data_IF_887054582843
#
_entry.id   IF_887054582843
#
_cell.length_a   1.000
_cell.length_b   1.000
_cell.length_c   1.000
_cell.angle_alpha   90.00
_cell.angle_beta   90.00
_cell.angle_gamma   90.00
#
_symmetry.space_group_name_H-M   'P 1'
#
loop_
_entity.id
_entity.type
_entity.pdbx_description
1 polymer ?
#
# COMPACT_ATOMS: atom_id res chain seq x y z
N UNK A 1 -9.21 11.25 -50.95
CA UNK A 1 -9.23 10.10 -50.17
C UNK A 1 -8.66 10.91 -49.12
N UNK A 2 -7.62 11.25 -48.51
CA UNK A 2 -7.00 11.98 -47.01
C UNK A 2 -8.39 12.79 -46.63
N UNK A 3 -8.37 13.56 -47.03
CA UNK A 3 -9.41 14.51 -46.52
C UNK A 3 -10.56 14.10 -45.50
N UNK A 4 -11.49 13.12 -46.43
CA UNK A 4 -12.38 12.11 -45.40
C UNK A 4 -11.66 11.01 -44.84
N UNK A 5 -10.46 10.59 -44.62
CA UNK A 5 -10.29 9.99 -43.67
C UNK A 5 -10.00 10.93 -42.25
N UNK A 6 -8.89 11.79 -42.38
CA UNK A 6 -8.84 12.83 -41.40
C UNK A 6 -9.99 13.29 -40.44
N UNK A 7 -10.95 13.60 -41.29
CA UNK A 7 -11.98 14.54 -40.59
C UNK A 7 -13.20 13.00 -39.98
N UNK A 8 -12.67 11.31 -40.22
CA UNK A 8 -13.60 10.68 -39.87
C UNK A 8 -12.51 9.97 -38.60
N UNK A 9 -11.47 10.51 -38.49
CA UNK A 9 -9.70 9.81 -37.30
C UNK A 9 -10.46 11.09 -36.60
N UNK A 10 -10.93 12.77 -36.49
CA UNK A 10 -11.07 13.76 -35.60
C UNK A 10 -12.41 13.91 -35.50
N UNK A 11 -13.42 12.95 -35.95
CA UNK A 11 -14.93 12.35 -35.45
C UNK A 11 -14.41 11.57 -34.37
N UNK A 12 -14.08 10.54 -34.52
CA UNK A 12 -13.69 9.85 -33.60
C UNK A 12 -12.71 9.73 -32.23
N UNK A 13 -12.28 11.30 -32.43
CA UNK A 13 -11.38 11.78 -31.37
C UNK A 13 -12.30 12.15 -30.67
N UNK A 14 -13.33 13.28 -31.15
CA UNK A 14 -13.57 13.98 -30.29
C UNK A 14 -14.94 13.30 -30.09
N UNK A 15 -15.90 12.21 -30.11
CA UNK A 15 -16.08 11.41 -29.30
C UNK A 15 -15.58 10.66 -28.18
N UNK A 16 -14.38 10.24 -28.61
CA UNK A 16 -13.96 9.78 -27.42
C UNK A 16 -13.10 10.31 -26.09
N UNK A 17 -13.18 11.55 -26.41
CA UNK A 17 -12.78 12.46 -25.62
C UNK A 17 -13.91 13.22 -24.66
N UNK A 18 -15.02 13.35 -25.50
CA UNK A 18 -16.68 13.92 -25.17
C UNK A 18 -17.50 13.03 -24.17
N UNK A 19 -17.94 11.54 -24.82
CA UNK A 19 -18.95 10.79 -24.88
C UNK A 19 -18.38 9.87 -24.52
N UNK A 20 -17.54 9.23 -23.46
CA UNK A 20 -16.99 8.13 -23.07
C UNK A 20 -17.13 7.99 -21.81
N UNK A 21 -18.01 7.25 -20.73
CA UNK A 21 -18.57 7.18 -19.51
C UNK A 21 -17.21 6.23 -19.52
N UNK A 22 -16.22 5.04 -19.70
CA UNK A 22 -15.21 4.52 -19.71
C UNK A 22 -14.40 5.35 -19.39
N UNK A 23 -13.81 6.33 -20.25
CA UNK A 23 -13.01 7.40 -20.24
C UNK A 23 -13.16 8.08 -18.74
N UNK A 24 -14.17 8.62 -18.78
CA UNK A 24 -14.40 9.49 -17.31
C UNK A 24 -14.95 8.65 -16.00
N UNK A 25 -15.05 7.22 -16.37
CA UNK A 25 -15.38 6.16 -14.82
C UNK A 25 -13.17 6.20 -14.56
N UNK A 26 -12.57 6.10 -15.95
CA UNK A 26 -11.45 5.54 -15.45
C UNK A 26 -10.70 7.37 -14.75
N UNK A 27 -10.85 7.89 -15.41
CA UNK A 27 -10.29 9.40 -14.65
C UNK A 27 -10.53 9.28 -13.07
N UNK A 28 -11.87 9.08 -12.61
CA UNK A 28 -12.42 9.48 -11.22
C UNK A 28 -11.41 7.90 -10.52
N UNK A 29 -11.45 6.70 -11.40
CA UNK A 29 -10.88 6.45 -10.26
C UNK A 29 -9.33 6.07 -10.26
N UNK A 30 -8.47 7.14 -11.71
CA UNK A 30 -7.14 7.83 -11.58
C UNK A 30 -6.92 8.96 -10.39
N UNK A 31 -8.02 9.74 -10.59
CA UNK A 31 -7.87 11.06 -9.92
C UNK A 31 -8.32 11.09 -8.43
N UNK A 32 -8.13 9.45 -7.72
CA UNK A 32 -8.38 9.46 -6.44
C UNK A 32 -7.03 10.44 -5.34
N UNK A 33 -7.34 11.47 -4.86
CA UNK A 33 -6.43 11.82 -4.05
C UNK A 33 -5.33 11.07 -3.58
N UNK A 34 -3.74 11.06 -4.17
CA UNK A 34 -2.46 10.58 -3.63
C UNK A 34 -1.85 11.70 -2.91
N UNK A 35 -1.58 11.23 -2.17
CA UNK A 35 -0.65 12.75 -0.98
C UNK A 35 0.77 12.90 -1.50
N UNK A 36 1.26 11.45 -2.04
CA UNK A 36 2.64 11.74 -2.63
C UNK A 36 2.87 11.62 -3.93
N UNK A 37 2.01 11.88 -5.03
CA UNK A 37 1.70 12.44 -6.40
C UNK A 37 1.99 13.66 -6.01
N UNK A 38 1.18 14.34 -5.20
CA UNK A 38 0.78 15.96 -5.01
C UNK A 38 2.18 16.64 -3.95
N UNK A 39 2.88 15.50 -3.50
CA UNK A 39 4.00 15.77 -2.68
C UNK A 39 5.09 16.40 -3.81
N UNK A 40 4.96 15.65 -5.09
CA UNK A 40 5.78 15.31 -6.31
C UNK A 40 6.84 14.68 -5.98
N UNK A 41 6.65 13.55 -4.97
CA UNK A 41 7.88 12.71 -4.83
C UNK A 41 8.11 11.32 -5.96
N UNK A 42 9.64 11.90 -6.26
CA UNK A 42 9.54 11.09 -7.51
C UNK A 42 10.44 9.50 -7.43
N UNK A 43 11.01 9.21 -5.79
CA UNK A 43 11.12 8.06 -5.28
C UNK A 43 10.01 7.39 -3.99
N UNK A 44 9.11 6.60 -5.41
CA UNK A 44 8.22 6.38 -4.26
C UNK A 44 8.43 4.84 -3.17
N UNK A 45 8.92 3.96 -3.47
CA UNK A 45 9.67 2.99 -2.38
C UNK A 45 9.73 3.69 -1.37
N UNK A 46 11.15 4.16 -1.51
CA UNK A 46 11.76 4.58 -0.01
C UNK A 46 10.52 5.50 0.82
N UNK A 47 9.73 6.12 0.04
CA UNK A 47 9.38 7.42 0.63
C UNK A 47 8.04 6.91 1.13
N UNK A 48 7.56 5.60 0.81
CA UNK A 48 6.15 4.99 1.02
C UNK A 48 6.82 4.04 2.43
N UNK A 49 8.28 3.91 2.25
CA UNK A 49 8.99 2.70 3.48
C UNK A 49 8.70 3.74 4.64
N UNK A 50 9.09 5.23 4.36
CA UNK A 50 9.64 5.90 5.80
C UNK A 50 8.19 6.19 6.01
N UNK A 51 7.11 6.48 4.96
CA UNK A 51 6.10 6.59 5.37
C UNK A 51 5.22 5.92 6.25
N UNK A 52 4.65 4.42 5.75
CA UNK A 52 4.43 3.09 6.36
C UNK A 52 5.39 3.09 7.34
N UNK A 53 6.57 3.09 8.08
CA UNK A 53 7.00 2.65 9.19
C UNK A 53 6.84 3.77 10.23
N UNK A 54 6.56 5.23 9.86
CA UNK A 54 6.32 6.68 10.47
C UNK A 54 4.91 5.92 11.03
N UNK A 55 4.02 6.00 10.28
CA UNK A 55 2.85 5.14 10.93
C UNK A 55 2.23 4.12 11.41
N UNK A 56 3.23 3.40 11.33
CA UNK A 56 3.30 1.63 12.04
C UNK A 56 4.34 1.60 13.30
N UNK A 57 5.05 2.70 13.20
CA UNK A 57 5.62 3.17 14.78
C UNK A 57 4.87 3.57 16.19
N UNK A 58 4.28 2.92 17.14
CA UNK A 58 3.48 3.92 17.82
C UNK A 58 4.55 4.63 18.89
N UNK A 59 5.51 4.88 18.92
CA UNK A 59 6.30 5.83 19.71
C UNK A 59 6.67 7.14 18.37
N UNK A 60 5.91 7.25 17.70
CA UNK A 60 5.82 8.31 16.65
C UNK A 60 5.04 9.15 16.69
N UNK A 61 5.07 10.47 15.95
CA UNK A 61 4.33 11.72 16.62
C UNK A 61 2.78 11.83 15.93
N UNK A 62 2.62 10.59 15.13
CA UNK A 62 1.13 10.37 14.63
C UNK A 62 -0.23 10.55 15.32
N UNK A 63 -0.10 10.34 17.06
CA UNK A 63 -1.06 10.42 17.85
C UNK A 63 -1.71 9.52 17.61
N UNK A 64 -1.69 8.32 17.01
CA UNK A 64 -2.24 7.14 17.34
C UNK A 64 -1.81 6.04 18.23
N UNK A 65 -0.58 6.03 18.76
CA UNK A 65 -0.22 5.41 19.72
C UNK A 65 -0.24 3.89 18.84
N UNK A 66 -0.63 2.72 19.57
CA UNK A 66 -0.13 1.56 19.09
C UNK A 66 -1.37 1.31 18.24
N UNK A 67 -2.39 2.08 18.05
CA UNK A 67 -3.88 1.64 17.80
C UNK A 67 -3.74 1.25 15.99
N UNK A 68 -2.88 1.88 15.17
CA UNK A 68 -2.80 1.72 13.59
C UNK A 68 -1.83 0.32 13.72
N UNK A 69 -0.94 -0.05 14.21
CA UNK A 69 -0.45 -1.21 14.18
C UNK A 69 -1.45 -2.66 14.67
N UNK A 70 -2.39 -2.60 15.77
CA UNK A 70 -2.62 -3.41 16.14
C UNK A 70 -3.93 -3.25 15.31
N UNK A 71 -4.42 -2.71 14.03
CA UNK A 71 -5.14 -2.79 13.05
C UNK A 71 -4.47 -3.63 11.69
N UNK A 72 -3.36 -2.73 11.84
CA UNK A 72 -2.64 -3.71 11.02
C UNK A 72 -2.34 -5.17 10.74
N UNK A 73 -1.98 -5.35 12.06
CA UNK A 73 -1.63 -6.76 12.63
C UNK A 73 -2.81 -7.53 12.23
N UNK A 74 -4.12 -7.59 12.95
CA UNK A 74 -5.82 -7.85 13.03
C UNK A 74 -6.22 -8.43 11.51
N UNK A 75 -5.76 -6.89 10.35
CA UNK A 75 -6.11 -7.80 9.15
C UNK A 75 -4.70 -7.99 8.71
N UNK A 76 -3.82 -8.80 8.91
CA UNK A 76 -2.39 -9.55 8.57
C UNK A 76 -3.00 -10.94 9.04
N UNK A 77 -3.12 -11.07 10.39
CA UNK A 77 -3.78 -12.54 10.75
C UNK A 77 -4.87 -12.67 10.13
N UNK A 78 -6.01 -12.16 9.99
CA UNK A 78 -7.15 -12.67 9.22
C UNK A 78 -6.91 -12.85 7.58
N UNK A 79 -5.58 -12.88 7.13
CA UNK A 79 -5.68 -12.94 5.76
C UNK A 79 -4.39 -14.14 5.81
N UNK A 80 -3.50 -14.44 7.33
CA UNK A 80 -2.80 -15.76 7.43
C UNK A 80 -3.62 -16.95 7.47
N UNK A 81 -5.13 -16.69 8.50
CA UNK A 81 -6.01 -17.22 8.66
C UNK A 81 -6.59 -18.48 7.58
N UNK A 82 -6.26 -17.43 6.43
CA UNK A 82 -6.74 -18.23 5.21
C UNK A 82 -5.54 -19.54 4.73
N UNK A 83 -4.66 -19.26 4.90
CA UNK A 83 -3.74 -20.45 4.69
C UNK A 83 -3.02 -21.25 5.82
N UNK A 84 -3.66 -21.41 6.83
CA UNK A 84 -3.84 -22.27 8.23
C UNK A 84 -2.44 -22.00 9.12
N UNK A 85 -1.96 -20.80 9.32
CA UNK A 85 -0.57 -20.38 9.92
C UNK A 85 -0.68 -20.36 11.07
N UNK A 86 -1.92 -19.59 11.40
CA UNK A 86 -1.38 -18.80 12.67
C UNK A 86 -1.44 -19.28 14.28
N UNK A 87 -0.74 -18.81 14.69
CA UNK A 87 -0.73 -19.06 16.07
C UNK A 87 -0.91 -18.17 17.17
N UNK A 88 -1.58 -16.83 16.86
CA UNK A 88 -1.95 -15.70 17.29
C UNK A 88 -3.49 -15.36 16.85
N UNK A 89 -4.41 -14.94 17.57
CA UNK A 89 -5.35 -14.84 17.44
C UNK A 89 -5.93 -13.19 17.05
N UNK A 90 -6.89 -12.78 16.48
CA UNK A 90 -7.37 -11.38 16.48
C UNK A 90 -7.42 -10.79 17.98
N UNK A 91 -8.07 -11.09 18.78
CA UNK A 91 -8.40 -10.98 20.24
C UNK A 91 -7.25 -10.81 20.94
N UNK A 92 -6.15 -11.69 21.17
CA UNK A 92 -4.93 -12.10 21.51
C UNK A 92 -3.97 -10.33 21.00
N UNK A 93 -3.86 -9.93 19.61
CA UNK A 93 -3.71 -8.41 19.18
C UNK A 93 -4.17 -7.60 19.93
N UNK A 94 -5.45 -7.77 19.93
CA UNK A 94 -6.68 -6.33 20.55
C UNK A 94 -5.95 -6.26 22.08
N UNK A 95 -5.77 -7.08 22.61
CA UNK A 95 -5.30 -7.31 24.31
C UNK A 95 -4.02 -6.54 24.53
N UNK A 96 -2.88 -7.46 23.51
CA UNK A 96 -1.79 -6.51 23.58
C UNK A 96 -1.71 -4.98 23.43
N UNK A 97 -0.60 -4.96 24.55
CA UNK A 97 0.22 -3.19 25.17
C UNK A 97 1.35 -3.61 23.70
N UNK A 98 1.59 -2.30 22.94
CA UNK A 98 2.59 -2.82 22.13
C UNK A 98 2.90 -1.19 21.66
N UNK A 99 3.27 -0.21 22.65
CA UNK A 99 3.45 0.97 22.45
C UNK A 99 5.25 1.07 22.76
N UNK A 100 5.71 0.10 23.03
CA UNK A 100 7.33 -0.34 22.95
C UNK A 100 7.65 -1.21 21.51
N UNK A 101 6.95 -1.14 20.93
CA UNK A 101 7.35 -1.98 19.90
C UNK A 101 8.56 -1.19 18.52
N UNK A 102 9.35 -1.83 18.24
CA UNK A 102 10.73 -1.63 17.48
C UNK A 102 10.22 -1.73 16.36
N UNK A 103 10.13 -0.61 15.10
CA UNK A 103 9.77 -0.37 13.77
C UNK A 103 11.53 0.17 13.56
N UNK A 104 11.88 -1.04 12.56
CA UNK A 104 13.18 -0.75 11.87
C UNK A 104 13.07 -0.56 10.30
N UNK A 105 13.73 0.06 9.74
CA UNK A 105 13.89 0.61 8.30
C UNK A 105 15.44 0.42 7.46
N UNK A 106 15.20 -0.42 6.18
CA UNK A 106 16.51 -0.66 5.73
C UNK A 106 17.45 -1.62 6.67
N UNK A 107 17.13 -2.50 7.21
CA UNK A 107 17.48 -3.36 8.44
C UNK A 107 18.05 -4.63 7.48
N UNK A 108 19.00 -4.85 7.23
CA UNK A 108 19.56 -6.06 6.53
C UNK A 108 18.74 -6.65 5.00
N UNK A 109 18.90 -5.50 4.71
CA UNK A 109 18.12 -5.85 3.16
C UNK A 109 16.51 -5.97 3.06
N UNK A 110 15.95 -5.06 4.88
CA UNK A 110 14.66 -5.19 4.85
C UNK A 110 13.91 -4.31 4.64
N UNK A 111 12.89 -3.37 3.91
CA UNK A 111 12.18 -2.42 3.84
C UNK A 111 11.99 -1.95 5.25
N UNK A 112 10.73 -2.51 5.85
CA UNK A 112 10.47 -2.62 7.23
C UNK A 112 10.51 -4.03 8.00
N UNK A 113 10.93 -3.93 9.55
CA UNK A 113 11.10 -4.68 10.25
C UNK A 113 10.46 -4.21 11.38
N UNK A 114 9.53 -5.06 11.73
CA UNK A 114 8.43 -4.76 13.48
C UNK A 114 8.94 -6.44 14.19
N UNK A 115 8.92 -5.87 15.31
CA UNK A 115 9.75 -6.97 16.37
C UNK A 115 8.69 -6.11 17.58
N UNK A 116 8.49 -7.11 18.31
CA UNK A 116 7.99 -6.95 19.60
C UNK A 116 8.62 -8.05 20.73
N UNK A 117 9.44 -7.69 21.48
CA UNK A 117 10.24 -8.75 22.40
C UNK A 117 9.50 -10.01 23.56
N UNK A 118 8.70 -8.98 24.49
CA UNK A 118 7.81 -9.19 25.32
C UNK A 118 7.06 -10.12 24.62
N UNK A 119 6.08 -10.03 23.13
CA UNK A 119 5.21 -10.37 22.66
C UNK A 119 5.95 -11.77 21.64
N UNK A 120 7.00 -11.70 21.64
CA UNK A 120 7.85 -12.51 20.98
C UNK A 120 7.39 -12.81 19.45
N UNK A 121 7.10 -11.62 18.83
CA UNK A 121 6.62 -11.54 17.31
C UNK A 121 7.56 -10.80 16.66
N UNK A 122 7.99 -11.35 15.00
CA UNK A 122 8.34 -10.43 14.22
C UNK A 122 7.89 -10.49 13.08
N UNK A 123 7.67 -9.07 12.17
CA UNK A 123 6.83 -9.08 10.92
C UNK A 123 7.87 -7.96 10.35
N UNK A 124 7.66 -8.73 8.92
CA UNK A 124 9.08 -8.33 7.85
C UNK A 124 7.80 -7.94 6.77
N UNK A 125 7.67 -6.85 6.35
CA UNK A 125 6.79 -6.15 5.38
C UNK A 125 8.13 -5.98 4.05
N UNK A 126 8.08 -6.07 3.24
CA UNK A 126 8.75 -5.78 1.97
C UNK A 126 7.88 -5.27 0.65
N UNK A 127 8.18 -4.16 0.58
CA UNK A 127 7.40 -2.86 -0.29
C UNK A 127 7.54 -2.85 -1.54
N UNK A 128 7.58 -4.19 -2.46
CA UNK A 128 7.56 -4.31 -3.91
C UNK A 128 5.95 -3.70 -4.52
N UNK A 129 6.91 -2.63 -5.03
CA UNK A 129 5.99 -1.69 -6.21
C UNK A 129 5.87 -2.32 -7.74
N UNK A 130 4.94 -3.62 -8.06
CA UNK A 130 5.24 -4.22 -8.51
C UNK A 130 4.41 -3.03 -10.30
N UNK A 131 5.20 -2.60 -10.59
CA UNK A 131 4.96 -1.97 -12.13
C UNK A 131 4.75 -3.22 -13.21
N UNK A 132 3.27 -4.18 -12.93
CA UNK A 132 2.97 -4.57 -14.14
C UNK A 132 2.68 -3.39 -15.34
N UNK A 133 3.47 -4.07 -16.49
CA UNK A 133 3.33 -3.34 -17.69
C UNK A 133 2.03 -3.36 -18.02
N UNK A 134 1.50 -2.67 -17.53
CA UNK A 134 -0.48 -2.46 -18.60
C UNK A 134 0.23 -1.03 -18.72
N UNK A 135 0.54 -0.84 -20.17
CA UNK A 135 0.52 0.56 -21.19
C UNK A 135 -0.68 1.52 -20.61
N UNK A 136 -0.49 2.44 -19.20
CA UNK A 136 -1.30 3.32 -19.51
C UNK A 136 -2.30 3.88 -18.24
N UNK A 137 -1.84 2.56 -17.18
CA UNK A 137 -2.62 2.82 -15.84
C UNK A 137 -1.85 2.84 -14.51
N UNK A 138 -0.90 3.75 -13.69
CA UNK A 138 -0.37 3.67 -12.89
C UNK A 138 -1.28 4.16 -11.57
N UNK A 139 -2.10 3.41 -11.20
CA UNK A 139 -2.98 2.96 -9.64
C UNK A 139 -2.90 1.49 -9.64
N UNK A 140 -2.08 0.77 -8.89
CA UNK A 140 -3.03 -0.31 -7.62
C UNK A 140 -1.26 -0.51 -7.07
N UNK A 141 -1.10 0.09 -5.87
CA UNK A 141 0.10 0.02 -4.93
C UNK A 141 -0.51 -1.64 -4.47
N UNK A 142 -0.05 -2.83 -4.78
CA UNK A 142 -0.09 -3.85 -4.17
C UNK A 142 1.22 -3.97 -3.04
N UNK A 143 0.89 -3.65 -1.80
CA UNK A 143 1.99 -4.03 -0.68
C UNK A 143 2.02 -5.45 -0.65
N UNK A 144 3.07 -6.31 -1.00
CA UNK A 144 3.22 -7.64 -0.95
C UNK A 144 4.05 -8.05 1.01
N UNK A 145 2.92 -7.97 1.95
CA UNK A 145 3.20 -8.42 2.88
C UNK A 145 3.96 -9.66 2.48
N UNK A 146 5.54 -10.16 2.43
CA UNK A 146 6.06 -11.18 1.89
C UNK A 146 6.13 -12.42 3.27
N UNK A 147 6.29 -11.92 4.03
CA UNK A 147 6.54 -12.79 5.43
C UNK A 147 6.29 -12.38 7.20
N UNK A 148 4.94 -12.37 7.73
CA UNK A 148 5.06 -12.17 9.11
C UNK A 148 4.95 -13.59 10.18
N UNK A 149 5.89 -13.46 10.87
CA UNK A 149 6.70 -14.42 11.47
C UNK A 149 6.53 -14.34 13.00
N UNK A 150 5.00 -15.13 13.75
CA UNK A 150 5.39 -15.41 14.96
C UNK A 150 6.35 -16.44 15.42
N UNK A 151 7.28 -16.04 16.38
CA UNK A 151 7.97 -17.02 16.88
C UNK A 151 7.53 -17.56 18.13
#
# INVERSE_FOLDING_TARGET
MNSKRNQSEREALEKFISDNPELELLEEIIDRFNIFAALNIVNYEIRYSAFLSWLLNPQENHGLRDYFLKIFLKKLILKASILGMERVSVFDIDSWDLDDTEVLREWRNIDILIKHDERKFVCVIENKMYSKDIKGLSTASIHRIEKCLFI
#
